data_IF_356666701190
#
_entry.id   IF_356666701190
#
_cell.length_a   1.000
_cell.length_b   1.000
_cell.length_c   1.000
_cell.angle_alpha   90.00
_cell.angle_beta   90.00
_cell.angle_gamma   90.00
#
_symmetry.space_group_name_H-M   'P 1'
#
loop_
_entity.id
_entity.type
_entity.pdbx_description
1 polymer ?
#
# COMPACT_ATOMS: atom_id res chain seq x y z
N UNK A 1 -60.52 14.58 42.91
CA UNK A 1 -59.45 15.47 43.92
C UNK A 1 -58.23 14.01 44.04
N UNK A 2 -58.92 12.87 44.84
CA UNK A 2 -57.57 11.89 45.19
C UNK A 2 -57.22 11.18 43.86
N UNK A 3 -57.80 10.66 43.03
CA UNK A 3 -57.67 10.14 41.79
C UNK A 3 -56.75 10.62 40.72
N UNK A 4 -56.93 12.18 40.70
CA UNK A 4 -56.41 12.84 39.36
C UNK A 4 -54.50 12.89 40.14
N UNK A 5 -54.24 13.19 41.26
CA UNK A 5 -52.84 13.30 41.92
C UNK A 5 -51.95 11.84 41.77
N UNK A 6 -52.75 10.81 41.86
CA UNK A 6 -52.00 9.26 41.54
C UNK A 6 -51.64 9.07 40.07
N UNK A 7 -52.82 9.87 39.44
CA UNK A 7 -52.42 9.40 38.18
C UNK A 7 -50.85 10.06 37.38
N UNK A 8 -51.13 11.77 38.05
CA UNK A 8 -50.14 12.35 37.56
C UNK A 8 -48.46 12.46 38.35
N UNK A 9 -48.41 11.53 39.49
CA UNK A 9 -47.47 10.45 40.23
C UNK A 9 -46.84 9.35 39.43
N UNK A 10 -47.78 8.62 38.99
CA UNK A 10 -47.54 7.76 37.66
C UNK A 10 -46.74 7.85 36.72
N UNK A 11 -47.75 9.01 36.10
CA UNK A 11 -46.85 9.54 34.84
C UNK A 11 -45.55 10.04 35.37
N UNK A 12 -45.21 10.79 36.20
CA UNK A 12 -44.10 10.93 36.58
C UNK A 12 -42.72 9.87 36.86
N UNK A 13 -43.59 9.22 37.51
CA UNK A 13 -42.38 7.81 37.77
C UNK A 13 -42.25 7.43 36.42
N UNK A 14 -42.64 7.16 35.53
CA UNK A 14 -42.40 6.41 34.17
C UNK A 14 -41.33 7.52 33.18
N UNK A 15 -41.88 8.99 33.50
CA UNK A 15 -41.30 9.61 32.32
C UNK A 15 -39.34 9.50 33.42
N UNK A 16 -39.52 9.24 34.50
CA UNK A 16 -38.10 9.16 34.78
C UNK A 16 -37.15 7.98 34.69
N UNK A 17 -37.89 6.99 34.73
CA UNK A 17 -37.30 5.62 34.22
C UNK A 17 -36.54 5.57 32.89
N UNK A 18 -37.24 5.91 32.10
CA UNK A 18 -37.39 6.38 30.06
C UNK A 18 -36.10 6.97 30.06
N UNK A 19 -35.46 7.89 31.30
CA UNK A 19 -33.86 8.68 31.27
C UNK A 19 -33.07 8.06 31.14
N UNK A 20 -32.83 6.63 32.06
CA UNK A 20 -31.59 6.18 32.54
C UNK A 20 -31.15 5.49 31.71
N UNK A 21 -31.71 4.71 30.91
CA UNK A 21 -31.17 3.65 29.37
C UNK A 21 -30.82 4.66 27.94
N UNK A 22 -30.26 5.49 28.14
CA UNK A 22 -29.12 5.79 26.85
C UNK A 22 -27.47 6.01 27.47
N UNK A 23 -26.86 5.43 28.02
CA UNK A 23 -25.78 4.85 27.87
C UNK A 23 -25.36 4.08 27.48
N UNK A 24 -25.43 4.26 25.93
CA UNK A 24 -24.60 3.45 25.13
C UNK A 24 -23.78 3.46 25.52
N UNK A 25 -22.58 2.19 26.01
CA UNK A 25 -21.20 1.85 26.43
C UNK A 25 -20.55 2.28 24.75
N UNK A 26 -20.83 3.49 24.78
CA UNK A 26 -19.05 4.31 23.69
C UNK A 26 -17.72 3.17 24.26
N UNK A 27 -17.12 2.06 23.71
CA UNK A 27 -15.98 1.74 24.18
C UNK A 27 -14.41 3.00 24.54
N UNK A 28 -15.04 3.35 25.35
CA UNK A 28 -13.78 4.87 25.66
C UNK A 28 -12.84 3.75 25.30
N UNK A 29 -12.18 3.88 23.84
CA UNK A 29 -11.29 3.37 23.31
C UNK A 29 -10.29 5.10 23.64
N UNK A 30 -8.98 5.13 24.23
CA UNK A 30 -8.48 6.27 24.12
C UNK A 30 -8.03 6.33 22.77
N UNK A 31 -8.45 7.77 22.48
CA UNK A 31 -8.08 8.49 20.87
C UNK A 31 -6.30 8.48 20.76
N UNK A 32 -6.02 7.37 20.07
CA UNK A 32 -4.24 7.31 19.85
C UNK A 32 -3.70 8.59 19.62
N UNK A 33 -2.71 8.97 19.55
CA UNK A 33 -2.19 10.05 18.97
C UNK A 33 -1.42 9.38 17.45
N UNK A 34 -1.71 10.39 16.49
CA UNK A 34 -1.28 9.83 15.13
C UNK A 34 0.70 9.33 15.52
N UNK A 35 0.88 8.67 14.03
CA UNK A 35 2.33 8.28 14.03
C UNK A 35 3.04 9.11 13.72
N UNK A 36 4.28 8.77 14.29
CA UNK A 36 5.74 9.90 13.66
C UNK A 36 6.74 9.03 12.93
N UNK A 37 7.83 9.58 12.52
CA UNK A 37 8.63 9.29 11.22
C UNK A 37 8.35 9.24 10.03
N UNK A 38 9.62 9.26 9.18
CA UNK A 38 9.06 9.37 8.30
C UNK A 38 8.88 7.87 7.23
N UNK A 39 8.05 8.31 5.85
CA UNK A 39 7.46 7.07 5.28
C UNK A 39 8.91 5.95 4.68
N UNK A 40 7.92 4.81 5.32
CA UNK A 40 9.50 3.81 4.96
C UNK A 40 10.36 3.60 5.93
N UNK A 41 10.50 4.44 7.14
CA UNK A 41 11.16 4.34 8.42
C UNK A 41 10.76 3.09 9.48
N UNK A 42 11.48 2.00 9.62
CA UNK A 42 11.75 1.13 11.05
C UNK A 42 11.99 1.46 12.09
N UNK A 43 11.86 1.64 13.16
CA UNK A 43 12.29 1.07 14.35
C UNK A 43 12.99 -0.17 14.54
N UNK A 44 14.21 -0.77 14.68
CA UNK A 44 14.78 -1.67 15.21
C UNK A 44 15.17 -1.36 17.14
N UNK A 45 14.24 -2.17 17.47
CA UNK A 45 14.17 -2.17 18.81
C UNK A 45 15.14 -3.84 19.32
N UNK A 46 16.45 -3.11 19.90
CA UNK A 46 17.53 -4.84 20.36
C UNK A 46 18.48 -3.73 20.62
N UNK A 47 18.89 -4.47 21.70
CA UNK A 47 20.83 -4.07 22.61
C UNK A 47 21.63 -3.22 21.36
N UNK A 48 22.60 -2.78 21.72
CA UNK A 48 23.68 -2.32 20.86
C UNK A 48 24.40 -3.95 20.66
N UNK A 49 24.33 -4.75 20.93
CA UNK A 49 25.52 -6.28 21.17
C UNK A 49 24.79 -7.23 20.12
N UNK A 50 23.27 -6.98 19.81
CA UNK A 50 22.41 -8.43 19.12
C UNK A 50 22.72 -7.09 18.07
N UNK A 51 22.30 -6.00 17.87
CA UNK A 51 22.57 -5.00 16.77
C UNK A 51 23.81 -5.01 16.00
N UNK A 52 24.97 -4.90 16.44
CA UNK A 52 26.33 -5.30 16.15
C UNK A 52 26.61 -6.87 15.88
N UNK A 53 25.68 -7.61 15.97
CA UNK A 53 25.93 -8.97 15.68
C UNK A 53 24.89 -9.51 14.75
N UNK A 54 24.82 -10.91 14.95
CA UNK A 54 24.25 -11.65 13.80
C UNK A 54 23.18 -11.37 13.42
N UNK A 55 22.18 -10.92 14.60
CA UNK A 55 20.67 -10.84 14.55
C UNK A 55 20.93 -9.14 13.58
N UNK A 56 21.52 -8.36 14.28
CA UNK A 56 21.72 -7.16 13.61
C UNK A 56 21.33 -6.97 12.02
N UNK A 57 22.67 -7.80 11.66
CA UNK A 57 22.98 -8.37 10.05
C UNK A 57 21.63 -9.02 9.62
N UNK A 58 21.30 -9.81 9.93
CA UNK A 58 20.52 -10.23 9.43
C UNK A 58 19.04 -9.72 9.11
N UNK A 59 18.48 -8.42 10.17
CA UNK A 59 17.87 -7.49 10.09
C UNK A 59 17.74 -6.82 9.05
N UNK A 60 18.99 -6.01 8.59
CA UNK A 60 19.56 -5.21 7.71
C UNK A 60 19.57 -5.90 6.75
N UNK A 61 19.97 -7.14 6.09
CA UNK A 61 19.81 -7.86 4.99
C UNK A 61 18.72 -7.67 4.44
N UNK A 62 17.58 -8.12 5.75
CA UNK A 62 15.80 -8.58 5.39
C UNK A 62 15.32 -7.13 5.25
N UNK A 63 15.44 -6.20 6.45
CA UNK A 63 14.79 -4.92 5.81
C UNK A 63 15.16 -3.89 5.04
N UNK A 64 16.79 -3.45 4.67
CA UNK A 64 17.07 -2.35 4.17
C UNK A 64 17.86 -3.18 2.98
N UNK A 65 17.37 -4.78 2.42
CA UNK A 65 17.52 -5.39 0.99
C UNK A 65 16.83 -4.11 0.11
N UNK A 66 17.56 -4.07 -1.27
CA UNK A 66 17.11 -3.48 -2.35
C UNK A 66 16.03 -3.19 -2.92
N UNK A 67 15.74 -2.81 -2.65
CA UNK A 67 13.81 -2.45 -3.08
C UNK A 67 14.04 -2.91 -4.85
N UNK A 68 13.10 -3.38 -5.05
CA UNK A 68 13.45 -4.12 -6.50
C UNK A 68 12.79 -3.24 -8.08
N UNK A 69 13.59 -3.21 -9.01
CA UNK A 69 13.50 -2.31 -10.13
C UNK A 69 13.36 -0.54 -9.92
N UNK A 70 14.47 -0.39 -9.65
CA UNK A 70 14.78 0.96 -9.39
C UNK A 70 15.97 1.14 -10.16
N UNK A 71 16.36 2.66 -10.75
CA UNK A 71 17.40 2.44 -11.84
C UNK A 71 18.82 2.61 -10.57
N UNK A 72 18.73 3.30 -9.28
CA UNK A 72 19.47 3.53 -8.51
C UNK A 72 18.93 2.14 -7.14
N UNK A 73 20.21 1.79 -6.34
CA UNK A 73 20.14 1.31 -5.29
C UNK A 73 19.43 1.93 -4.43
N UNK A 74 18.33 1.60 -3.74
CA UNK A 74 17.63 2.27 -2.69
C UNK A 74 16.90 0.73 -1.31
N UNK A 75 17.28 1.16 -0.10
CA UNK A 75 16.77 -0.07 0.60
C UNK A 75 15.26 -0.13 0.96
N UNK A 76 14.51 -1.25 1.01
CA UNK A 76 13.44 -1.28 1.79
C UNK A 76 13.23 -0.54 2.29
N UNK A 77 13.47 -0.23 3.46
CA UNK A 77 13.02 0.56 4.61
C UNK A 77 14.21 0.89 5.06
N UNK A 78 14.45 2.40 5.95
CA UNK A 78 15.45 3.20 6.46
C UNK A 78 15.26 2.27 7.85
N UNK A 79 16.36 1.73 8.26
CA UNK A 79 16.42 0.98 9.52
C UNK A 79 16.73 2.33 10.94
N UNK A 80 15.96 2.39 12.13
CA UNK A 80 16.75 3.43 13.51
C UNK A 80 16.67 2.18 13.55
N UNK A 81 18.40 1.93 14.95
CA UNK A 81 18.16 1.05 15.65
C UNK A 81 17.80 1.43 17.52
N UNK A 82 17.08 1.15 17.88
CA UNK A 82 16.95 1.87 19.21
C UNK A 82 16.97 0.72 20.59
N UNK A 83 18.28 1.20 21.40
CA UNK A 83 17.96 -0.28 22.42
C UNK A 83 17.13 -0.33 23.24
N UNK A 84 17.03 -1.29 23.55
CA UNK A 84 15.66 -1.10 24.74
C UNK A 84 15.42 -0.64 25.74
N UNK A 85 16.53 -0.04 26.35
CA UNK A 85 16.59 0.31 27.57
C UNK A 85 16.33 2.18 27.25
N UNK A 86 16.47 2.67 26.03
CA UNK A 86 16.29 3.86 25.30
C UNK A 86 14.56 4.16 24.49
N UNK A 87 14.46 2.61 24.70
CA UNK A 87 12.94 2.57 23.65
C UNK A 87 11.33 3.45 24.50
N UNK A 88 11.73 4.78 24.69
CA UNK A 88 10.75 5.78 25.50
C UNK A 88 9.29 6.07 24.44
N UNK A 89 8.28 7.19 24.90
CA UNK A 89 7.42 7.19 24.86
C UNK A 89 7.81 8.27 23.20
N UNK A 90 8.52 8.80 23.40
CA UNK A 90 8.92 9.51 21.97
C UNK A 90 9.05 8.67 20.52
N UNK A 91 9.72 7.22 20.68
CA UNK A 91 9.85 6.31 20.17
C UNK A 91 8.60 5.25 19.61
N UNK A 92 7.63 4.91 20.89
CA UNK A 92 6.57 3.76 20.71
C UNK A 92 5.58 4.58 19.78
N UNK A 93 5.44 6.21 19.59
CA UNK A 93 4.44 6.08 18.46
C UNK A 93 5.17 6.59 17.27
N UNK A 94 6.59 5.60 16.94
CA UNK A 94 6.37 5.58 15.61
C UNK A 94 5.57 4.90 14.73
N UNK A 95 6.18 4.95 13.61
CA UNK A 95 4.91 4.20 12.15
C UNK A 95 5.15 2.89 12.02
N UNK A 96 6.52 2.43 12.03
CA UNK A 96 6.70 1.04 11.72
C UNK A 96 7.57 0.83 13.25
N UNK A 97 7.74 -0.67 14.09
CA UNK A 97 8.54 -0.59 14.81
C UNK A 97 8.18 -2.42 15.03
N UNK A 98 9.76 -2.89 15.09
CA UNK A 98 10.07 -4.37 14.89
C UNK A 98 10.71 -4.24 16.68
N UNK A 99 10.47 -5.28 17.34
CA UNK A 99 11.03 -5.28 18.74
C UNK A 99 11.50 -6.80 18.65
N UNK A 100 12.53 -6.59 19.63
CA UNK A 100 13.48 -8.24 19.62
C UNK A 100 13.05 -7.92 21.15
N UNK A 101 12.44 -9.08 21.85
CA UNK A 101 12.67 -10.09 22.84
C UNK A 101 12.98 -10.94 22.71
N UNK A 102 14.67 -11.17 23.46
CA UNK A 102 15.53 -11.92 23.38
C UNK A 102 15.66 -12.53 25.13
N UNK A 103 15.47 -13.15 25.43
CA UNK A 103 15.63 -13.24 26.70
C UNK A 103 15.92 -14.65 27.21
N UNK A 104 16.56 -15.54 27.78
CA UNK A 104 16.67 -17.18 28.41
C UNK A 104 15.19 -17.74 28.88
N UNK A 105 13.91 -16.74 29.67
CA UNK A 105 13.08 -16.45 30.17
C UNK A 105 11.71 -17.08 29.20
N UNK A 106 11.95 -16.30 27.42
CA UNK A 106 11.46 -16.66 26.59
C UNK A 106 11.14 -18.52 26.79
N UNK A 107 9.68 -18.59 26.86
CA UNK A 107 9.34 -20.00 26.84
C UNK A 107 8.75 -20.43 25.49
N UNK A 108 8.35 -19.61 24.70
CA UNK A 108 7.62 -19.97 23.67
C UNK A 108 8.02 -18.91 22.47
N UNK A 109 8.94 -19.42 21.28
CA UNK A 109 9.23 -18.27 20.34
C UNK A 109 8.40 -17.74 19.60
N UNK A 110 8.39 -16.99 18.45
CA UNK A 110 7.33 -16.47 17.71
C UNK A 110 7.24 -14.85 17.28
N UNK A 111 6.42 -14.90 16.53
CA UNK A 111 6.64 -13.51 15.61
C UNK A 111 4.61 -13.23 15.94
N UNK A 112 4.83 -12.17 16.48
CA UNK A 112 3.66 -11.29 16.55
C UNK A 112 3.20 -9.80 16.01
N UNK A 113 1.78 -9.75 15.49
CA UNK A 113 1.85 -8.64 14.64
C UNK A 113 1.07 -7.92 15.07
N UNK A 114 0.81 -6.83 15.50
CA UNK A 114 -0.02 -5.69 15.89
C UNK A 114 -0.19 -4.76 15.52
N UNK A 115 -1.47 -4.23 15.12
CA UNK A 115 -1.73 -2.56 15.43
C UNK A 115 -2.18 -1.74 16.20
N UNK A 116 -1.73 -0.61 16.13
CA UNK A 116 -2.67 0.58 17.13
C UNK A 116 -2.18 0.63 18.40
N UNK A 117 -0.95 0.09 18.77
CA UNK A 117 -0.33 0.26 19.94
C UNK A 117 -0.51 1.30 20.71
N UNK A 118 0.32 2.10 20.49
CA UNK A 118 0.79 3.34 21.23
C UNK A 118 0.30 4.39 19.82
N UNK A 119 0.16 4.44 19.10
CA UNK A 119 -0.13 5.62 17.73
C UNK A 119 -1.05 4.52 16.95
N UNK A 120 -1.97 5.98 16.04
CA UNK A 120 -2.45 5.28 14.50
C UNK A 120 -2.00 6.10 13.39
N UNK A 121 -1.73 5.76 12.60
CA UNK A 121 -2.16 3.95 12.02
C UNK A 121 -0.84 3.47 12.43
N UNK A 122 -0.61 2.40 13.37
CA UNK A 122 0.64 1.26 14.05
C UNK A 122 0.84 0.27 13.03
N UNK A 123 1.97 0.02 12.90
CA UNK A 123 2.61 -1.60 12.41
C UNK A 123 3.26 -1.83 13.29
N UNK A 124 3.37 -2.91 14.42
CA UNK A 124 3.98 -3.15 15.45
C UNK A 124 4.43 -5.09 15.33
N UNK A 125 5.81 -5.32 15.18
CA UNK A 125 6.33 -6.87 15.10
C UNK A 125 7.01 -7.12 16.02
N UNK A 126 6.52 -8.41 17.03
CA UNK A 126 7.08 -8.54 18.04
C UNK A 126 8.17 -9.88 17.76
N UNK A 127 9.48 -10.38 17.75
CA UNK A 127 10.08 -11.40 17.40
C UNK A 127 10.19 -11.76 19.23
N UNK A 128 9.79 -13.02 19.79
CA UNK A 128 10.83 -13.79 21.01
C UNK A 128 11.15 -14.30 20.71
N UNK A 129 12.33 -14.83 21.48
CA UNK A 129 13.55 -15.68 21.47
C UNK A 129 14.09 -15.80 22.21
N UNK A 130 14.69 -17.12 22.86
CA UNK A 130 15.30 -17.45 24.05
C UNK A 130 17.23 -16.94 23.54
N UNK A 131 18.00 -16.62 22.45
CA UNK A 131 18.45 -16.19 22.06
C UNK A 131 18.75 -15.37 20.76
N UNK A 132 20.05 -14.78 20.46
CA UNK A 132 19.68 -14.09 19.27
C UNK A 132 20.04 -14.92 18.09
N UNK A 133 20.44 -15.98 18.28
CA UNK A 133 20.29 -16.64 16.89
C UNK A 133 19.46 -17.58 16.71
N UNK A 134 18.39 -17.61 17.60
CA UNK A 134 17.01 -18.09 17.49
C UNK A 134 16.06 -17.01 17.05
N UNK A 135 16.40 -16.19 17.24
CA UNK A 135 15.31 -14.41 17.09
C UNK A 135 15.93 -14.12 15.33
N UNK A 136 17.46 -14.77 14.95
CA UNK A 136 17.06 -14.27 13.38
C UNK A 136 16.97 -15.53 12.66
N UNK A 137 17.09 -16.40 13.04
CA UNK A 137 16.67 -17.32 12.66
C UNK A 137 14.66 -17.65 12.32
N UNK A 138 14.37 -17.11 13.64
CA UNK A 138 12.65 -16.32 13.11
C UNK A 138 12.44 -15.87 12.10
N UNK A 139 13.14 -14.54 12.37
CA UNK A 139 13.08 -13.37 11.03
C UNK A 139 13.25 -14.06 9.81
N UNK A 140 14.50 -14.56 9.85
CA UNK A 140 14.42 -15.72 8.68
C UNK A 140 13.61 -16.18 7.99
N UNK A 141 12.77 -17.24 8.64
CA UNK A 141 11.49 -17.52 8.22
C UNK A 141 10.24 -17.23 8.15
N UNK A 142 9.95 -16.03 8.64
CA UNK A 142 9.06 -15.11 8.78
C UNK A 142 9.45 -14.08 7.86
N UNK A 143 10.56 -14.08 7.26
CA UNK A 143 11.05 -12.76 6.48
C UNK A 143 9.92 -11.56 5.85
N UNK A 144 9.26 -12.44 4.88
CA UNK A 144 8.75 -12.23 3.44
C UNK A 144 7.14 -11.77 4.18
N UNK A 145 6.80 -12.31 5.39
CA UNK A 145 5.70 -12.21 5.97
C UNK A 145 5.92 -10.81 7.00
N UNK A 146 7.07 -10.65 7.42
CA UNK A 146 7.22 -9.25 7.76
C UNK A 146 7.88 -8.11 7.05
N UNK A 147 8.64 -8.35 6.01
CA UNK A 147 8.48 -6.80 5.11
C UNK A 147 7.04 -6.78 4.53
N UNK A 148 6.07 -7.78 3.79
CA UNK A 148 4.90 -7.72 3.46
C UNK A 148 3.73 -6.76 4.60
N UNK A 149 3.91 -7.24 6.06
CA UNK A 149 3.13 -6.22 6.98
C UNK A 149 3.61 -5.13 7.04
N UNK A 150 4.84 -4.85 7.00
CA UNK A 150 5.20 -3.23 7.16
C UNK A 150 4.84 -2.75 5.76
N UNK A 151 4.75 -3.60 4.52
CA UNK A 151 4.48 -2.25 3.21
C UNK A 151 3.25 -2.17 3.29
N UNK A 152 2.18 -3.36 3.92
CA UNK A 152 0.69 -3.00 3.39
C UNK A 152 0.49 -2.02 4.39
N UNK A 153 1.02 -2.09 5.74
CA UNK A 153 0.46 -0.55 6.37
C UNK A 153 1.28 0.85 5.90
N UNK A 154 2.26 0.38 5.26
CA UNK A 154 2.59 1.96 4.02
C UNK A 154 1.45 2.42 3.40
N UNK A 155 1.26 1.04 2.71
CA UNK A 155 0.11 0.77 1.44
C UNK A 155 -1.08 1.87 1.92
N UNK A 156 -1.56 1.22 3.04
CA UNK A 156 -2.96 1.85 3.56
C UNK A 156 -2.84 2.82 4.49
N UNK A 157 -1.67 3.07 4.43
CA UNK A 157 -1.64 5.16 5.17
C UNK A 157 -1.32 5.95 4.09
N UNK A 158 -1.26 5.57 2.75
CA UNK A 158 -1.61 6.29 1.88
C UNK A 158 -2.79 6.38 0.99
N UNK A 159 -3.41 4.70 0.83
CA UNK A 159 -4.77 5.18 0.42
C UNK A 159 -5.91 5.61 1.16
N UNK A 160 -5.68 5.95 2.56
CA UNK A 160 -6.53 6.36 3.41
C UNK A 160 -6.14 8.14 2.64
N UNK A 161 -5.31 8.53 3.21
CA UNK A 161 -4.72 9.75 2.89
C UNK A 161 -5.27 9.89 1.41
N UNK A 162 -5.30 9.43 0.52
CA UNK A 162 -5.32 9.68 -0.96
C UNK A 162 -6.99 9.68 -1.07
N UNK A 163 -7.88 8.76 -0.65
CA UNK A 163 -8.97 9.03 -0.27
C UNK A 163 -9.58 9.85 0.52
N UNK A 164 -8.94 10.44 1.56
CA UNK A 164 -8.99 11.73 2.39
C UNK A 164 -9.39 13.59 1.08
N UNK A 165 -8.51 13.23 0.84
CA UNK A 165 -8.12 14.23 -0.47
C UNK A 165 -7.75 13.79 -1.84
N UNK A 166 -9.44 13.73 -1.96
CA UNK A 166 -9.05 13.11 -3.54
C UNK A 166 -9.24 14.21 -4.39
N UNK A 167 -8.73 14.02 -5.76
CA UNK A 167 -9.51 14.81 -6.58
C UNK A 167 -10.62 14.61 -7.39
N UNK A 168 -11.31 15.14 -7.49
CA UNK A 168 -12.52 15.31 -7.85
C UNK A 168 -13.13 15.08 -9.00
N UNK A 169 -12.30 15.22 -10.18
CA UNK A 169 -13.00 14.96 -11.38
C UNK A 169 -12.14 13.68 -12.32
N UNK A 170 -11.59 12.90 -11.40
CA UNK A 170 -10.74 12.12 -11.80
C UNK A 170 -11.89 10.47 -11.98
N UNK A 171 -12.07 10.36 -10.76
CA UNK A 171 -13.01 9.31 -10.46
C UNK A 171 -13.82 8.81 -11.83
N UNK A 172 -14.89 9.38 -11.88
CA UNK A 172 -15.82 9.72 -12.31
C UNK A 172 -15.35 9.14 -13.91
N UNK A 173 -14.27 9.79 -14.63
CA UNK A 173 -13.79 9.55 -16.16
C UNK A 173 -13.16 7.99 -16.16
N UNK A 174 -12.42 7.60 -15.13
CA UNK A 174 -11.79 6.64 -15.20
C UNK A 174 -12.75 5.03 -14.69
N UNK A 175 -13.85 5.64 -13.94
CA UNK A 175 -14.93 4.83 -13.98
C UNK A 175 -16.12 4.31 -15.28
N UNK A 176 -16.56 5.67 -16.46
CA UNK A 176 -16.81 5.45 -17.20
C UNK A 176 -16.47 4.58 -17.96
N UNK A 177 -14.86 4.39 -18.69
CA UNK A 177 -14.26 3.75 -18.84
C UNK A 177 -14.18 1.81 -18.47
N UNK A 178 -13.78 2.18 -16.90
CA UNK A 178 -13.41 0.43 -16.35
C UNK A 178 -14.30 0.36 -15.49
N UNK A 179 -15.77 0.66 -15.23
CA UNK A 179 -16.73 0.18 -14.16
C UNK A 179 -15.70 0.21 -12.85
N UNK A 180 -14.80 1.21 -12.80
CA UNK A 180 -14.16 1.10 -11.56
C UNK A 180 -13.29 2.12 -11.36
N UNK A 181 -12.37 2.91 -10.24
CA UNK A 181 -11.69 3.83 -9.86
C UNK A 181 -10.55 3.18 -8.78
N UNK A 182 -9.36 3.63 -9.22
CA UNK A 182 -8.46 4.26 -8.21
C UNK A 182 -9.12 5.75 -7.15
N UNK A 183 -8.27 5.39 -5.79
CA UNK A 183 -8.42 7.03 -5.16
C UNK A 183 -6.94 7.68 -5.97
N UNK A 184 -7.37 8.65 -6.69
CA UNK A 184 -6.37 9.98 -7.22
C UNK A 184 -5.98 10.80 -5.91
N UNK A 185 -5.25 11.04 -5.17
CA UNK A 185 -4.84 12.57 -4.73
C UNK A 185 -5.09 13.74 -5.31
N UNK A 186 -4.94 14.76 -4.95
CA UNK A 186 -4.98 16.14 -5.19
C UNK A 186 -3.55 16.19 -5.66
N UNK A 187 -3.53 16.90 -6.78
CA UNK A 187 -2.63 17.30 -7.62
C UNK A 187 -2.31 16.34 -8.88
N UNK A 188 -3.06 15.25 -8.87
CA UNK A 188 -2.71 14.26 -9.87
C UNK A 188 -3.89 15.20 -11.08
N UNK A 189 -3.89 15.34 -12.39
CA UNK A 189 -4.87 15.56 -13.55
C UNK A 189 -4.83 14.72 -14.65
N UNK A 190 -6.09 14.58 -15.46
CA UNK A 190 -6.18 14.09 -16.44
C UNK A 190 -5.24 15.14 -17.91
N UNK A 191 -4.42 14.40 -18.25
CA UNK A 191 -3.51 14.71 -19.42
C UNK A 191 -3.78 14.79 -21.14
N UNK A 192 -4.81 13.27 -20.99
CA UNK A 192 -5.15 12.27 -22.21
C UNK A 192 -6.03 11.02 -22.13
N UNK A 193 -6.84 11.41 -22.84
CA UNK A 193 -7.95 10.48 -22.83
C UNK A 193 -8.63 10.19 -23.87
N UNK A 194 -8.65 9.03 -24.22
CA UNK A 194 -9.06 8.22 -25.68
C UNK A 194 -10.23 7.38 -25.05
N UNK A 195 -10.92 6.94 -26.32
CA UNK A 195 -11.77 5.49 -26.16
C UNK A 195 -11.43 4.95 -24.81
N UNK A 196 -10.16 4.36 -25.05
CA UNK A 196 -9.29 3.25 -24.56
C UNK A 196 -8.64 3.59 -23.61
N UNK A 197 -7.89 5.04 -23.16
CA UNK A 197 -6.74 5.18 -22.58
C UNK A 197 -7.17 6.39 -22.09
N UNK A 198 -6.59 6.37 -20.66
CA UNK A 198 -6.25 8.13 -20.06
C UNK A 198 -4.66 7.77 -19.46
N UNK A 199 -3.94 9.10 -19.58
CA UNK A 199 -3.37 9.27 -19.04
C UNK A 199 -3.59 10.47 -17.64
N UNK A 200 -2.87 10.06 -16.56
CA UNK A 200 -3.60 10.83 -15.51
C UNK A 200 -2.19 11.17 -14.46
N UNK A 201 -1.32 12.25 -14.25
CA UNK A 201 -0.15 12.75 -13.43
C UNK A 201 -0.44 13.37 -12.65
N UNK A 202 0.75 13.49 -11.64
CA UNK A 202 1.17 14.76 -10.74
C UNK A 202 2.47 14.88 -11.43
N UNK A 203 2.46 16.82 -11.76
CA UNK A 203 3.88 17.03 -12.83
C UNK A 203 4.33 18.15 -11.92
N UNK A 204 5.51 18.17 -11.73
CA UNK A 204 6.30 18.32 -10.85
C UNK A 204 7.35 19.26 -11.17
N UNK A 205 8.38 20.09 -10.93
CA UNK A 205 9.54 20.60 -11.93
C UNK A 205 10.55 19.65 -11.82
N UNK A 206 10.84 18.46 -11.15
CA UNK A 206 11.71 17.32 -11.31
C UNK A 206 10.55 15.89 -11.01
N UNK A 207 10.11 16.00 -10.97
CA UNK A 207 9.30 14.85 -10.42
C UNK A 207 7.68 14.52 -11.44
N UNK A 208 7.57 13.21 -11.67
CA UNK A 208 6.49 13.08 -12.66
C UNK A 208 6.01 11.92 -12.12
N UNK A 209 4.78 11.99 -11.36
CA UNK A 209 3.58 10.56 -11.31
C UNK A 209 2.99 10.28 -11.63
N UNK A 210 2.72 9.55 -12.34
CA UNK A 210 1.71 8.88 -13.50
C UNK A 210 1.12 7.71 -13.13
N UNK A 211 0.34 7.78 -13.52
CA UNK A 211 -1.18 6.58 -14.38
C UNK A 211 -2.02 6.42 -15.46
N UNK A 212 -1.08 5.57 -16.11
CA UNK A 212 -2.13 4.89 -17.09
C UNK A 212 -3.36 4.06 -16.84
N UNK A 213 -4.45 4.30 -17.70
CA UNK A 213 -5.62 3.56 -17.11
C UNK A 213 -5.70 3.16 -18.73
N UNK A 214 -6.10 1.72 -19.40
CA UNK A 214 -6.18 1.49 -20.82
C UNK A 214 -6.99 0.07 -20.84
N UNK A 215 -7.58 -0.28 -21.37
CA UNK A 215 -8.09 -1.43 -21.97
C UNK A 215 -8.11 -1.85 -23.35
N UNK A 216 -8.24 -3.46 -23.25
CA UNK A 216 -7.93 -3.85 -24.09
C UNK A 216 -8.55 -5.13 -24.73
N UNK A 217 -9.26 -5.89 -25.32
CA UNK A 217 -10.46 -7.35 -25.03
C UNK A 217 -9.63 -8.32 -24.89
N UNK A 218 -10.23 -8.93 -23.99
CA UNK A 218 -9.71 -9.91 -23.40
C UNK A 218 -9.40 -11.41 -24.69
N UNK A 219 -8.42 -12.19 -24.85
CA UNK A 219 -8.19 -13.42 -25.41
C UNK A 219 -8.69 -14.49 -24.92
N UNK A 220 -9.03 -15.71 -25.47
CA UNK A 220 -9.06 -16.74 -25.21
C UNK A 220 -8.28 -17.33 -24.30
N UNK A 221 -6.71 -16.78 -24.26
CA UNK A 221 -5.38 -18.03 -23.83
C UNK A 221 -4.64 -16.29 -23.32
N UNK A 222 -3.75 -17.14 -22.46
CA UNK A 222 -2.29 -16.44 -22.00
C UNK A 222 -2.39 -14.60 -22.18
N UNK A 223 -3.23 -14.24 -21.63
CA UNK A 223 -3.77 -12.79 -20.87
C UNK A 223 -2.99 -12.26 -20.22
N UNK A 224 -2.51 -13.12 -19.68
CA UNK A 224 -1.63 -12.38 -18.17
C UNK A 224 -0.22 -12.65 -18.34
N UNK A 225 0.54 -13.60 -19.65
CA UNK A 225 1.84 -13.85 -19.50
C UNK A 225 2.85 -12.58 -19.73
N UNK A 226 3.74 -12.20 -19.40
CA UNK A 226 4.71 -11.55 -19.29
C UNK A 226 4.98 -10.96 -20.96
N UNK A 227 5.26 -11.90 -21.90
CA UNK A 227 4.82 -11.05 -23.06
C UNK A 227 3.89 -10.69 -23.50
N UNK A 228 2.95 -10.96 -23.15
CA UNK A 228 1.49 -10.65 -23.52
C UNK A 228 1.17 -8.89 -22.84
N UNK A 229 0.78 -8.81 -21.86
CA UNK A 229 0.89 -7.87 -20.67
C UNK A 229 2.00 -6.64 -21.53
N UNK A 230 3.53 -6.77 -21.34
CA UNK A 230 4.67 -5.72 -22.23
C UNK A 230 4.06 -5.65 -23.55
N UNK A 231 4.03 -6.62 -24.32
CA UNK A 231 3.08 -5.90 -25.99
C UNK A 231 2.34 -5.14 -26.01
N UNK A 232 1.16 -5.51 -24.74
CA UNK A 232 0.17 -4.20 -25.33
C UNK A 232 0.62 -2.96 -24.52
N UNK A 233 1.71 -3.23 -23.31
CA UNK A 233 2.05 -2.40 -22.50
C UNK A 233 2.99 -1.43 -23.91
N UNK A 234 3.46 -2.01 -24.62
CA UNK A 234 4.48 -1.23 -25.48
C UNK A 234 3.75 -0.62 -26.50
N UNK A 235 2.69 -1.27 -27.12
CA UNK A 235 1.44 -0.73 -27.82
C UNK A 235 1.13 0.50 -27.65
N UNK A 236 0.65 0.72 -26.41
CA UNK A 236 -0.25 1.30 -25.97
C UNK A 236 0.40 2.53 -25.66
N UNK A 237 1.21 2.76 -24.97
CA UNK A 237 2.59 3.67 -24.57
C UNK A 237 2.93 4.02 -25.89
N UNK A 238 3.60 3.76 -27.25
CA UNK A 238 3.67 4.38 -28.79
C UNK A 238 2.55 4.72 -28.88
N UNK A 239 1.40 4.48 -28.87
CA UNK A 239 0.20 5.37 -29.28
C UNK A 239 0.28 6.43 -28.46
N UNK A 240 0.70 6.62 -27.23
CA UNK A 240 -0.23 7.63 -26.25
C UNK A 240 0.75 8.79 -25.64
N UNK A 241 2.06 7.92 -25.73
CA UNK A 241 2.89 8.68 -24.89
C UNK A 241 3.86 9.14 -25.51
N UNK A 242 3.94 10.12 -26.09
CA UNK A 242 5.06 10.99 -27.16
C UNK A 242 6.33 11.12 -25.76
N UNK A 243 7.47 10.95 -26.33
CA UNK A 243 8.57 11.61 -25.46
C UNK A 243 8.87 12.87 -26.19
N UNK A 244 9.78 14.05 -25.78
CA UNK A 244 10.25 15.20 -26.07
C UNK A 244 10.45 15.16 -27.92
N UNK A 245 11.08 14.41 -28.05
CA UNK A 245 11.42 14.75 -29.75
C UNK A 245 10.71 13.65 -30.46
N UNK A 246 10.69 13.96 -31.77
CA UNK A 246 10.07 13.50 -32.78
C UNK A 246 10.81 11.72 -32.88
N UNK A 247 9.37 10.95 -33.26
CA UNK A 247 9.70 9.66 -33.05
C UNK A 247 10.25 9.25 -31.63
N UNK A 248 9.76 9.72 -30.94
CA UNK A 248 10.44 9.37 -29.43
C UNK A 248 9.13 8.91 -28.66
N UNK A 249 9.13 7.92 -27.82
CA UNK A 249 7.78 7.50 -26.83
C UNK A 249 7.98 6.52 -25.52
N UNK A 250 7.51 6.75 -24.81
CA UNK A 250 7.30 5.52 -23.50
C UNK A 250 7.42 4.26 -24.01
N UNK A 251 8.70 3.32 -23.98
CA UNK A 251 8.39 1.88 -23.92
C UNK A 251 8.93 1.14 -22.74
N UNK A 252 8.65 -0.24 -22.48
CA UNK A 252 9.79 -0.87 -21.31
C UNK A 252 10.87 -1.04 -21.68
N UNK A 253 12.17 -1.11 -20.57
CA UNK A 253 13.31 -0.83 -20.85
C UNK A 253 13.75 -2.55 -21.15
N UNK A 254 14.20 -3.06 -22.07
CA UNK A 254 14.65 -4.61 -22.31
C UNK A 254 16.12 -4.74 -21.50
N UNK A 255 16.53 -4.09 -21.10
CA UNK A 255 17.61 -4.51 -20.04
C UNK A 255 17.14 -5.32 -18.97
N UNK A 256 16.48 -4.36 -18.22
CA UNK A 256 15.94 -5.06 -17.01
C UNK A 256 14.16 -5.79 -17.59
N UNK A 257 14.56 -7.29 -17.38
CA UNK A 257 13.53 -8.12 -17.83
C UNK A 257 12.63 -7.99 -16.27
N UNK A 258 11.07 -7.30 -17.21
CA UNK A 258 10.03 -7.41 -15.89
C UNK A 258 9.46 -8.34 -15.30
N UNK A 259 9.02 -8.54 -14.42
CA UNK A 259 8.64 -9.82 -13.10
C UNK A 259 7.05 -9.90 -12.79
N UNK A 260 6.31 -10.87 -13.33
CA UNK A 260 5.08 -10.99 -13.34
C UNK A 260 4.76 -11.86 -12.20
N UNK A 261 3.94 -10.93 -10.46
CA UNK A 261 3.67 -12.02 -9.82
C UNK A 261 1.82 -12.13 -10.04
N UNK A 262 1.02 -12.68 -9.54
CA UNK A 262 -0.32 -12.91 -9.39
C UNK A 262 -0.51 -12.40 -7.40
N UNK A 263 -1.39 -11.06 -7.78
CA UNK A 263 -1.66 -10.87 -6.33
C UNK A 263 -2.91 -11.20 -6.22
N UNK A 264 -3.55 -11.59 -4.90
CA UNK A 264 -5.19 -11.52 -4.12
C UNK A 264 -5.36 -10.26 -3.20
N UNK A 265 -5.86 -9.19 -3.36
CA UNK A 265 -5.85 -8.02 -3.06
C UNK A 265 -7.19 -7.60 -2.32
N UNK A 266 -7.73 -7.76 -1.41
CA UNK A 266 -9.28 -7.35 -1.48
C UNK A 266 -10.39 -7.87 -1.69
N UNK A 267 -10.37 -8.94 -2.33
CA UNK A 267 -11.03 -9.72 -2.96
C UNK A 267 -10.85 -9.91 -4.73
N UNK A 268 -9.93 -9.01 -5.34
CA UNK A 268 -9.34 -8.84 -6.52
C UNK A 268 -8.53 -9.57 -6.83
N UNK A 269 -8.50 -10.03 -7.99
CA UNK A 269 -6.96 -11.21 -8.52
C UNK A 269 -6.49 -10.35 -9.80
N UNK A 270 -5.22 -9.96 -9.94
CA UNK A 270 -4.36 -9.37 -11.00
C UNK A 270 -3.40 -9.79 -11.05
N UNK A 271 -2.75 -9.58 -12.06
CA UNK A 271 -1.16 -9.71 -12.18
C UNK A 271 -0.50 -8.66 -12.10
N UNK A 272 0.27 -8.29 -10.91
CA UNK A 272 1.24 -7.16 -10.98
C UNK A 272 2.51 -7.48 -11.70
N UNK A 273 2.42 -6.37 -12.17
CA UNK A 273 3.77 -6.72 -13.48
C UNK A 273 5.13 -5.81 -12.65
N UNK A 274 6.44 -5.65 -12.57
CA UNK A 274 7.28 -4.73 -12.44
C UNK A 274 8.64 -4.41 -13.74
N UNK A 275 8.78 -3.26 -13.57
CA UNK A 275 10.40 -3.08 -14.23
C UNK A 275 10.32 -1.68 -14.51
N UNK A 276 11.44 -1.57 -15.78
CA UNK A 276 12.23 -0.15 -15.74
C UNK A 276 11.34 0.38 -17.17
N UNK A 277 11.04 1.71 -17.24
CA UNK A 277 10.57 2.04 -18.57
C UNK A 277 11.66 3.36 -18.91
N UNK A 278 11.70 3.39 -20.21
CA UNK A 278 12.18 3.98 -21.12
C UNK A 278 12.11 5.34 -22.15
N UNK A 279 12.48 6.12 -22.34
CA UNK A 279 12.16 6.54 -23.69
C UNK A 279 12.76 6.48 -24.78
N UNK A 280 12.31 5.60 -25.64
CA UNK A 280 12.70 5.00 -26.83
C UNK A 280 13.39 6.38 -27.93
N UNK A 281 14.36 6.31 -28.15
CA UNK A 281 15.39 7.40 -28.70
C UNK A 281 15.89 8.55 -27.90
N UNK A 282 16.04 8.29 -26.30
CA UNK A 282 16.30 9.70 -25.41
C UNK A 282 16.27 8.65 -24.05
N UNK A 283 17.12 9.31 -23.23
CA UNK A 283 17.46 9.36 -22.30
C UNK A 283 16.62 8.87 -20.74
N UNK A 284 15.24 9.57 -20.80
CA UNK A 284 14.41 9.47 -19.60
C UNK A 284 13.92 7.98 -19.41
N UNK A 285 14.16 7.98 -18.36
CA UNK A 285 13.50 6.66 -17.62
C UNK A 285 12.92 6.62 -16.46
N UNK A 286 12.64 5.38 -15.99
CA UNK A 286 12.05 5.30 -14.49
C UNK A 286 11.93 3.84 -14.32
N UNK A 287 11.10 3.61 -12.78
CA UNK A 287 10.27 2.57 -12.34
C UNK A 287 8.91 2.22 -12.86
N UNK A 288 8.26 1.38 -13.23
CA UNK A 288 6.62 1.50 -13.30
C UNK A 288 6.51 -0.06 -12.55
N UNK A 289 5.14 0.04 -12.01
CA UNK A 289 4.35 -1.04 -11.58
C UNK A 289 3.04 -1.09 -11.95
N UNK A 290 2.71 -1.97 -12.79
CA UNK A 290 1.16 -2.54 -13.43
C UNK A 290 0.03 -3.69 -12.55
N UNK A 291 -0.89 -2.91 -12.80
CA UNK A 291 -1.92 -4.07 -12.58
C UNK A 291 -3.05 -4.63 -13.91
N UNK A 292 -2.62 -5.52 -13.77
CA UNK A 292 -3.76 -6.20 -15.09
C UNK A 292 -4.56 -7.14 -14.31
N UNK A 293 -6.37 -7.09 -14.77
CA UNK A 293 -7.29 -7.96 -14.68
C UNK A 293 -8.14 -7.65 -15.64
N UNK A 294 -9.44 -8.46 -15.24
CA UNK A 294 -10.48 -8.74 -16.01
C UNK A 294 -11.33 -7.59 -15.51
N UNK A 295 -12.24 -6.99 -16.51
CA UNK A 295 -13.61 -6.34 -16.57
C UNK A 295 -14.34 -7.37 -15.52
N UNK A 296 -15.49 -6.56 -15.43
CA UNK A 296 -16.46 -7.41 -14.22
C UNK A 296 -17.28 -8.46 -15.12
N UNK A 297 -17.25 -7.97 -16.71
CA UNK A 297 -18.09 -9.38 -17.64
C UNK A 297 -16.75 -10.07 -18.86
N UNK A 298 -15.85 -10.27 -18.03
CA UNK A 298 -14.68 -10.77 -17.98
C UNK A 298 -14.24 -10.66 -19.95
N UNK A 299 -14.99 -9.19 -20.49
CA UNK A 299 -14.62 -9.27 -21.41
C UNK A 299 -13.27 -8.58 -22.06
N UNK A 300 -12.69 -7.82 -21.47
CA UNK A 300 -12.08 -6.86 -21.39
C UNK A 300 -10.97 -7.43 -20.28
N UNK A 301 -9.78 -6.73 -20.65
CA UNK A 301 -8.44 -6.68 -19.62
C UNK A 301 -8.46 -4.98 -19.52
N UNK A 302 -8.54 -4.63 -18.09
CA UNK A 302 -8.23 -3.04 -17.60
C UNK A 302 -6.79 -3.76 -16.72
N UNK A 303 -5.88 -2.01 -17.13
CA UNK A 303 -4.55 -2.09 -16.90
C UNK A 303 -4.59 -0.78 -16.27
N UNK A 304 -3.95 -1.14 -14.88
CA UNK A 304 -3.64 0.54 -14.32
C UNK A 304 -1.89 0.15 -14.30
N UNK A 305 -1.31 1.37 -14.94
CA UNK A 305 -0.04 1.03 -15.42
C UNK A 305 0.63 2.39 -15.06
N UNK A 306 1.54 2.34 -13.35
CA UNK A 306 1.86 3.42 -12.82
C UNK A 306 3.96 3.56 -12.77
N UNK A 307 4.03 4.94 -13.39
CA UNK A 307 5.01 5.34 -13.39
C UNK A 307 5.78 6.55 -12.90
N UNK A 308 6.92 6.30 -12.35
CA UNK A 308 7.56 7.79 -11.76
C UNK A 308 8.94 7.98 -13.02
N UNK A 309 8.86 9.20 -12.99
CA UNK A 309 10.03 10.02 -13.17
C UNK A 309 10.67 10.73 -12.69
N UNK A 310 11.51 10.31 -11.69
CA UNK A 310 12.57 11.38 -10.57
C UNK A 310 14.01 11.66 -10.74
N UNK A 311 14.50 12.18 -12.15
CA UNK A 311 16.00 12.06 -12.34
C UNK A 311 16.71 12.78 -10.75
N UNK A 312 16.33 13.41 -9.56
CA UNK A 312 17.20 13.68 -9.24
C UNK A 312 16.76 13.81 -7.77
N UNK A 313 15.77 12.42 -7.39
CA UNK A 313 15.84 12.46 -6.39
C UNK A 313 15.48 10.54 -6.47
N UNK A 314 15.48 10.26 -5.18
CA UNK A 314 15.26 8.92 -4.59
C UNK A 314 13.80 8.16 -5.25
N UNK A 315 13.35 7.25 -5.44
CA UNK A 315 11.98 7.13 -6.57
C UNK A 315 11.42 5.72 -5.66
N UNK A 316 11.94 5.47 -4.65
CA UNK A 316 11.36 4.45 -3.75
C UNK A 316 9.90 4.80 -3.17
N UNK A 317 9.95 6.06 -2.76
CA UNK A 317 8.79 6.70 -2.02
C UNK A 317 7.70 7.06 -2.93
N UNK A 318 8.12 7.64 -4.14
CA UNK A 318 7.36 7.87 -5.42
C UNK A 318 6.66 6.92 -5.94
N UNK A 319 7.57 5.60 -6.12
CA UNK A 319 6.93 4.40 -6.36
C UNK A 319 5.79 3.77 -5.73
N UNK A 320 6.14 4.04 -4.26
CA UNK A 320 4.86 3.55 -3.30
C UNK A 320 3.82 4.55 -3.38
N UNK A 321 3.78 5.37 -3.56
CA UNK A 321 2.81 6.44 -3.96
C UNK A 321 1.72 5.98 -4.92
N UNK A 322 2.64 6.11 -5.59
CA UNK A 322 1.92 5.34 -7.22
C UNK A 322 1.02 4.07 -7.42
N UNK A 323 1.74 3.26 -6.69
CA UNK A 323 1.61 1.46 -6.20
C UNK A 323 0.69 1.82 -5.20
N UNK A 324 0.04 2.71 -4.61
CA UNK A 324 -0.99 2.65 -3.57
C UNK A 324 -2.16 2.84 -4.16
N UNK A 325 -1.65 3.88 -4.94
CA UNK A 325 -3.34 4.10 -6.09
C UNK A 325 -3.91 3.56 -6.72
N UNK A 326 -2.76 2.52 -7.77
CA UNK A 326 -3.31 1.64 -7.93
C UNK A 326 -4.06 0.00 -7.48
N UNK A 327 -3.72 0.39 -6.02
CA UNK A 327 -3.93 -1.16 -4.95
C UNK A 327 -5.69 -0.18 -4.69
N UNK A 328 -5.58 1.22 -4.48
CA UNK A 328 -6.68 1.59 -4.22
C UNK A 328 -7.93 1.48 -5.34
N UNK A 329 -7.78 0.58 -6.16
CA UNK A 329 -8.63 0.62 -7.22
C UNK A 329 -10.15 -0.37 -6.19
N UNK A 330 -11.40 0.56 -6.98
CA UNK A 330 -12.92 -0.36 -6.55
C UNK A 330 -13.78 0.15 -7.34
N UNK A 331 -14.69 -0.96 -7.44
CA UNK A 331 -15.46 -0.91 -8.62
C UNK A 331 -16.29 -0.20 -8.15
N UNK A 332 -17.11 0.55 -9.26
CA UNK A 332 -18.35 1.36 -8.86
C UNK A 332 -19.37 0.37 -8.67
N UNK A 333 -20.31 0.63 -7.29
CA UNK A 333 -21.56 -0.16 -6.30
C UNK A 333 -20.43 -1.41 -5.29
N UNK A 334 -19.15 -1.14 -5.53
CA UNK A 334 -18.60 -2.29 -4.58
C UNK A 334 -17.95 -3.38 -4.90
N UNK A 335 -17.10 -3.96 -4.18
CA UNK A 335 -16.35 -5.16 -4.69
C UNK A 335 -18.22 -6.59 -4.95
N UNK A 336 -18.11 -7.22 -6.06
CA UNK A 336 -18.80 -8.10 -5.79
C UNK A 336 -18.87 -8.88 -4.49
N UNK A 337 -20.25 -9.65 -4.05
CA UNK A 337 -19.50 -10.90 -3.41
C UNK A 337 -18.77 -11.80 -3.75
N UNK A 338 -17.78 -12.38 -2.84
CA UNK A 338 -16.85 -13.37 -2.87
C UNK A 338 -17.86 -14.51 -3.40
N UNK A 339 -18.05 -15.10 -4.79
CA UNK A 339 -18.60 -16.52 -5.44
C UNK A 339 -17.78 -17.24 -4.27
N UNK A 340 -19.13 -17.79 -3.51
CA UNK A 340 -18.69 -19.16 -2.49
C UNK A 340 -18.21 -19.98 -3.12
N UNK A 341 -17.03 -20.39 -2.54
CA UNK A 341 -16.55 -21.33 -3.16
C UNK A 341 -17.45 -22.25 -2.90
N UNK A 342 -18.28 -23.07 -3.66
CA UNK A 342 -18.78 -24.49 -3.61
C UNK A 342 -17.89 -26.15 -3.44
N UNK A 343 -18.13 -26.17 -2.34
CA UNK A 343 -17.01 -27.27 -1.58
C UNK A 343 -17.24 -28.66 -2.47
#
# INVERSE_FOLDING_TARGET
MKAEHLIIRAVALFGAVMMTVSCGSRSDKPLLPNVSGKAGEVIAVMDRSDWDGNLGSATRDLLAADYPFLPQREPLFSIVNVPTTGFADLFKIHRNIVIYNVSQDVRKSGVIYRHDVWAYPQCVIQISAPSSDSAATLLKENGERIVNAIEQAERDRIIVNAKRYEAPNIAPVVQEMTGGSPNFPMGYRIRKKTDNFIWISDDKQYTTQGVFVYKYPASDKENFTEQNIIAHRNQFLKENVPGMFDNTYMITNEVATPEVKFIRFRGRQFAETRGLWEVYGDYMGGPFVSHSFYSRDGKDIIVLDGFVYAPKYDKRQYLRQVEAILYSFEWAGGNAPAEKEEN
#
